data_IF_960243727550
#
_entry.id   IF_960243727550
#
_cell.length_a   1.000
_cell.length_b   1.000
_cell.length_c   1.000
_cell.angle_alpha   90.00
_cell.angle_beta   90.00
_cell.angle_gamma   90.00
#
_symmetry.space_group_name_H-M   'P 1'
#
loop_
_entity.id
_entity.type
_entity.pdbx_description
1 polymer ?
#
# COMPACT_ATOMS: atom_id res chain seq x y z
N UNK A 1 -16.50 -10.21 -34.90
CA UNK A 1 -15.44 -8.83 -34.03
C UNK A 1 -16.17 -8.83 -33.32
N UNK A 2 -15.03 -9.19 -32.18
CA UNK A 2 -15.46 -9.18 -30.86
C UNK A 2 -14.61 -7.79 -30.13
N UNK A 3 -15.42 -6.65 -29.88
CA UNK A 3 -14.77 -5.33 -29.76
C UNK A 3 -13.62 -5.74 -28.53
N UNK A 4 -12.41 -5.48 -28.36
CA UNK A 4 -11.96 -6.15 -28.07
C UNK A 4 -12.06 -5.61 -26.46
N UNK A 5 -12.15 -6.51 -25.14
CA UNK A 5 -12.40 -6.31 -24.15
C UNK A 5 -11.21 -5.62 -23.45
N UNK A 6 -10.85 -4.69 -22.81
CA UNK A 6 -9.72 -4.19 -22.12
C UNK A 6 -9.69 -4.90 -21.01
N UNK A 7 -8.40 -5.55 -20.61
CA UNK A 7 -7.97 -6.63 -19.63
C UNK A 7 -8.37 -5.62 -17.95
N UNK A 8 -8.99 -6.46 -17.23
CA UNK A 8 -9.36 -5.94 -15.84
C UNK A 8 -8.20 -5.27 -14.89
N UNK A 9 -7.26 -5.68 -15.25
CA UNK A 9 -5.94 -4.96 -14.06
C UNK A 9 -5.82 -3.52 -14.97
N UNK A 10 -6.15 -3.89 -16.23
CA UNK A 10 -5.46 -1.87 -17.06
C UNK A 10 -6.52 -0.87 -16.74
N UNK A 11 -8.20 -1.64 -17.08
CA UNK A 11 -9.41 -0.79 -16.28
C UNK A 11 -8.94 -0.35 -15.01
N UNK A 12 -8.49 -0.99 -14.03
CA UNK A 12 -8.45 -1.03 -12.72
C UNK A 12 -7.31 0.16 -12.51
N UNK A 13 -6.10 -0.19 -13.71
CA UNK A 13 -4.78 1.24 -13.20
C UNK A 13 -5.75 2.55 -13.75
N UNK A 14 -6.29 2.10 -14.63
CA UNK A 14 -6.70 3.58 -15.30
C UNK A 14 -8.02 4.24 -14.71
N UNK A 15 -8.83 4.02 -13.88
CA UNK A 15 -9.40 3.65 -12.64
C UNK A 15 -8.63 4.58 -11.48
N UNK A 16 -7.63 4.01 -10.76
CA UNK A 16 -6.59 4.88 -10.05
C UNK A 16 -6.20 5.84 -10.47
N UNK A 17 -5.91 6.05 -11.89
CA UNK A 17 -5.25 7.37 -12.64
C UNK A 17 -5.94 8.34 -12.37
N UNK A 18 -7.30 8.05 -13.21
CA UNK A 18 -8.22 9.14 -13.77
C UNK A 18 -9.36 9.66 -12.71
N UNK A 19 -9.91 8.11 -11.88
CA UNK A 19 -10.85 8.78 -11.17
C UNK A 19 -10.38 8.58 -9.64
N UNK A 20 -9.95 9.21 -9.16
CA UNK A 20 -9.01 8.91 -7.83
C UNK A 20 -9.73 9.24 -6.88
N UNK A 21 -10.93 10.31 -7.00
CA UNK A 21 -11.83 10.97 -5.87
C UNK A 21 -12.61 9.38 -5.54
N UNK A 22 -13.11 8.80 -6.25
CA UNK A 22 -13.87 7.48 -6.04
C UNK A 22 -12.88 6.27 -5.64
N UNK A 23 -11.77 6.53 -5.83
CA UNK A 23 -10.65 5.17 -5.31
C UNK A 23 -9.45 5.25 -4.01
N UNK A 24 -9.48 6.36 -3.86
CA UNK A 24 -8.12 6.65 -3.27
C UNK A 24 -8.54 6.79 -1.52
N UNK A 25 -7.52 6.14 -0.81
CA UNK A 25 -7.67 6.37 0.35
C UNK A 25 -8.45 7.89 1.26
N UNK A 26 -9.48 7.93 2.00
CA UNK A 26 -10.47 9.59 2.64
C UNK A 26 -9.58 10.31 2.89
N UNK A 27 -8.46 9.83 3.47
CA UNK A 27 -7.59 10.64 4.23
C UNK A 27 -6.24 11.56 3.45
N UNK A 28 -6.38 11.15 2.05
CA UNK A 28 -6.41 11.92 0.81
C UNK A 28 -6.44 13.08 0.67
N UNK A 29 -7.90 13.50 0.99
CA UNK A 29 -8.56 14.61 0.61
C UNK A 29 -7.92 15.70 1.88
N UNK A 30 -7.62 15.91 2.69
CA UNK A 30 -7.05 16.86 3.26
C UNK A 30 -5.56 16.63 3.62
N UNK A 31 -5.03 15.66 2.89
CA UNK A 31 -3.48 15.62 2.14
C UNK A 31 -3.36 16.26 1.65
N UNK A 32 -4.45 16.52 0.43
CA UNK A 32 -4.31 17.68 -0.89
C UNK A 32 -5.05 18.62 -0.41
N UNK A 33 -5.40 18.81 0.70
CA UNK A 33 -5.89 20.04 0.71
C UNK A 33 -7.28 20.56 0.02
N UNK A 34 -7.60 19.43 -0.24
CA UNK A 34 -9.11 19.25 -0.92
C UNK A 34 -10.28 18.82 0.08
N UNK A 35 -10.77 18.89 1.33
CA UNK A 35 -11.36 18.09 2.14
C UNK A 35 -12.57 19.20 1.84
N UNK A 36 -12.87 20.40 1.52
CA UNK A 36 -14.00 21.45 0.92
C UNK A 36 -14.49 20.81 0.20
N UNK A 37 -13.80 19.93 -0.77
CA UNK A 37 -14.58 19.08 -2.25
C UNK A 37 -14.67 17.81 -1.99
N UNK A 38 -14.96 17.74 -0.83
CA UNK A 38 -15.56 15.93 -0.21
C UNK A 38 -16.64 15.54 -0.29
N UNK A 39 -17.88 16.71 -0.24
CA UNK A 39 -19.46 16.92 -0.01
C UNK A 39 -19.51 16.88 -1.82
N UNK A 40 -18.76 17.72 -2.11
CA UNK A 40 -18.93 17.82 -4.22
C UNK A 40 -19.10 16.54 -4.74
N UNK A 41 -18.10 15.61 -4.27
CA UNK A 41 -17.87 14.59 -4.81
C UNK A 41 -19.25 13.68 -4.64
N UNK A 42 -19.94 13.91 -3.71
CA UNK A 42 -21.74 13.65 -3.93
C UNK A 42 -21.95 13.62 -5.07
N UNK A 43 -21.64 14.52 -6.11
CA UNK A 43 -22.64 15.25 -7.53
C UNK A 43 -22.13 14.30 -8.58
N UNK A 44 -22.62 13.48 -9.56
CA UNK A 44 -21.75 12.98 -10.75
C UNK A 44 -21.39 14.17 -11.35
N UNK A 45 -22.07 14.70 -11.64
CA UNK A 45 -21.50 16.37 -12.90
C UNK A 45 -20.09 17.03 -11.90
N UNK A 46 -19.88 16.88 -10.87
CA UNK A 46 -18.41 17.40 -10.66
C UNK A 46 -17.52 16.20 -10.34
N UNK A 47 -18.07 14.97 -10.63
CA UNK A 47 -16.82 13.75 -10.34
C UNK A 47 -15.19 13.86 -11.58
N UNK A 48 -15.67 14.28 -12.71
CA UNK A 48 -14.61 14.48 -13.81
C UNK A 48 -13.62 15.92 -13.70
N UNK A 49 -13.97 17.21 -12.87
CA UNK A 49 -13.71 18.23 -12.58
C UNK A 49 -12.57 17.92 -11.59
N UNK A 50 -13.42 17.71 -10.05
CA UNK A 50 -12.78 16.75 -8.70
C UNK A 50 -11.51 16.20 -9.15
N UNK A 51 -11.65 15.17 -9.78
CA UNK A 51 -11.05 14.25 -10.06
C UNK A 51 -9.58 14.66 -11.18
N UNK A 52 -9.84 15.94 -11.87
CA UNK A 52 -8.55 16.79 -12.53
C UNK A 52 -7.90 17.36 -11.51
N UNK A 53 -8.62 17.89 -10.54
CA UNK A 53 -7.92 18.72 -9.16
C UNK A 53 -6.89 17.79 -8.75
N UNK A 54 -7.62 16.95 -8.43
CA UNK A 54 -6.48 15.79 -7.33
C UNK A 54 -5.65 15.48 -8.67
N UNK A 55 -5.82 15.24 -9.48
CA UNK A 55 -4.63 14.83 -10.27
C UNK A 55 -3.91 15.96 -10.37
N UNK A 56 -4.03 17.00 -10.58
CA UNK A 56 -3.05 18.52 -10.48
C UNK A 56 -2.71 18.60 -9.29
N UNK A 57 -3.09 18.22 -7.99
CA UNK A 57 -2.90 18.49 -6.30
C UNK A 57 -1.78 17.56 -6.68
N UNK A 58 -1.95 16.10 -6.67
CA UNK A 58 -1.00 14.92 -6.52
C UNK A 58 -0.08 14.87 -7.43
N UNK A 59 0.24 15.36 -8.84
CA UNK A 59 1.14 15.78 -9.67
C UNK A 59 1.70 14.20 -10.59
N UNK A 60 0.74 13.80 -10.42
CA UNK A 60 0.50 12.13 -11.23
C UNK A 60 -1.25 11.91 -11.90
N UNK A 61 -1.09 10.57 -12.98
CA UNK A 61 0.29 10.66 -13.98
C UNK A 61 0.25 11.61 -14.66
N UNK A 62 1.02 12.18 -15.15
CA UNK A 62 1.73 13.14 -16.10
C UNK A 62 2.50 12.65 -17.34
N UNK A 63 1.65 11.56 -17.47
CA UNK A 63 2.09 10.77 -19.14
C UNK A 63 0.47 10.13 -19.22
N UNK A 64 0.01 9.31 -20.65
CA UNK A 64 -0.93 8.75 -21.13
C UNK A 64 -0.16 7.37 -20.31
N UNK A 65 -1.49 6.32 -20.09
CA UNK A 65 -1.21 5.48 -19.22
C UNK A 65 -0.58 4.27 -20.39
N UNK A 66 0.00 2.71 -20.07
CA UNK A 66 0.00 2.10 -21.26
C UNK A 66 -1.26 1.31 -21.11
N UNK A 67 -1.27 0.91 -22.39
CA UNK A 67 -2.66 0.32 -22.94
C UNK A 67 -2.47 -1.23 -22.26
N UNK A 68 -1.19 -2.05 -21.91
CA UNK A 68 -0.69 -3.12 -21.54
C UNK A 68 -0.34 -2.95 -20.52
N UNK A 69 -0.22 -3.98 -19.68
CA UNK A 69 0.49 -4.01 -18.71
C UNK A 69 1.56 -5.56 -18.61
N UNK A 70 2.86 -5.17 -18.07
CA UNK A 70 3.74 -6.49 -17.53
C UNK A 70 3.40 -6.99 -16.62
N UNK A 71 3.60 -8.20 -16.77
CA UNK A 71 3.08 -9.46 -15.46
C UNK A 71 3.64 -8.94 -14.13
N UNK A 72 4.60 -8.25 -13.98
CA UNK A 72 4.62 -7.57 -12.92
C UNK A 72 3.86 -6.65 -12.16
N UNK A 73 3.35 -5.66 -13.01
CA UNK A 73 2.41 -4.19 -12.83
C UNK A 73 1.23 -5.35 -12.78
N UNK A 74 0.47 -6.47 -13.76
CA UNK A 74 -0.60 -7.20 -13.09
C UNK A 74 -0.45 -7.63 -11.77
N UNK A 75 0.39 -8.55 -11.39
CA UNK A 75 0.48 -8.72 -10.34
C UNK A 75 0.51 -7.87 -8.96
N UNK A 76 1.31 -7.06 -9.32
CA UNK A 76 0.48 -6.22 -7.88
C UNK A 76 -0.29 -5.39 -7.73
N UNK A 77 -1.59 -5.33 -9.08
CA UNK A 77 -2.68 -4.98 -9.54
C UNK A 77 -4.03 -5.93 -8.88
N UNK A 78 -3.34 -7.21 -8.77
CA UNK A 78 -4.47 -8.30 -8.36
C UNK A 78 -3.63 -8.15 -6.47
N UNK A 79 -3.25 -7.52 -6.07
CA UNK A 79 -3.19 -7.63 -4.75
C UNK A 79 -3.80 -6.75 -4.02
N UNK A 80 -4.40 -5.86 -4.90
CA UNK A 80 -4.82 -4.94 -4.41
C UNK A 80 -6.15 -4.77 -3.07
N UNK A 81 -6.97 -5.82 -3.39
CA UNK A 81 -8.29 -6.33 -2.47
C UNK A 81 -7.47 -6.38 -0.58
N UNK A 82 -5.64 -6.60 -0.93
CA UNK A 82 -5.15 -7.46 0.49
C UNK A 82 -4.36 -6.27 0.55
N UNK A 83 -3.83 -5.59 0.38
CA UNK A 83 -2.81 -4.40 0.16
C UNK A 83 -2.52 -3.94 1.52
N UNK A 84 -3.03 -3.73 2.70
CA UNK A 84 -3.03 -3.17 3.73
C UNK A 84 -2.66 -4.15 4.38
N UNK A 85 -3.76 -5.31 4.17
CA UNK A 85 -3.21 -6.56 5.39
C UNK A 85 -1.18 -6.76 4.46
N UNK A 86 -0.97 -6.68 3.58
CA UNK A 86 0.33 -6.96 2.78
C UNK A 86 1.44 -5.97 2.68
N UNK A 87 0.78 -4.60 3.53
CA UNK A 87 1.81 -3.61 3.61
C UNK A 87 2.04 -3.46 5.20
N UNK A 88 0.83 -3.97 6.35
CA UNK A 88 1.84 -4.35 7.05
C UNK A 88 2.66 -5.52 7.56
N UNK A 89 1.94 -6.80 6.64
CA UNK A 89 3.33 -7.57 6.37
C UNK A 89 4.65 -7.31 6.09
N UNK A 90 4.63 -6.16 5.04
CA UNK A 90 6.14 -6.04 4.83
C UNK A 90 6.35 -4.83 6.04
N UNK A 91 5.85 -3.99 6.81
CA UNK A 91 6.32 -3.38 7.91
C UNK A 91 6.74 -4.35 8.44
N UNK A 92 6.36 -5.68 9.30
CA UNK A 92 7.04 -6.41 10.30
C UNK A 92 7.96 -6.52 9.65
N UNK A 93 8.03 -7.25 8.16
CA UNK A 93 9.78 -7.73 7.64
C UNK A 93 10.86 -6.46 7.38
N UNK A 94 10.46 -5.25 7.61
CA UNK A 94 11.27 -4.48 7.68
C UNK A 94 11.88 -4.14 9.00
N UNK A 95 11.07 -3.94 10.09
CA UNK A 95 11.33 -3.88 11.71
C UNK A 95 11.87 -5.21 12.20
N UNK A 96 11.93 -6.12 11.15
CA UNK A 96 12.74 -7.54 11.43
C UNK A 96 12.57 -8.07 13.02
N UNK A 97 11.46 -7.58 13.70
CA UNK A 97 11.21 -8.31 15.05
C UNK A 97 10.03 -9.43 14.89
N UNK A 98 10.54 -10.81 14.82
CA UNK A 98 9.73 -11.65 14.96
C UNK A 98 8.88 -12.04 16.53
N UNK A 99 9.56 -11.41 17.32
CA UNK A 99 8.82 -11.46 18.25
C UNK A 99 7.25 -11.20 18.83
N UNK A 100 7.00 -10.38 17.75
CA UNK A 100 6.25 -9.90 17.82
C UNK A 100 4.83 -10.83 17.23
N UNK A 101 5.25 -11.71 16.60
CA UNK A 101 4.42 -12.89 16.03
C UNK A 101 4.45 -14.16 17.02
N UNK A 102 5.05 -13.68 18.26
CA UNK A 102 5.64 -14.95 19.13
C UNK A 102 4.46 -14.63 20.53
N UNK A 103 4.49 -13.29 20.95
CA UNK A 103 3.74 -12.94 21.79
C UNK A 103 2.63 -11.98 22.11
N UNK A 104 2.02 -12.54 22.88
CA UNK A 104 0.22 -12.69 22.76
C UNK A 104 -0.10 -11.49 22.73
N UNK A 105 0.27 -9.92 23.06
CA UNK A 105 -0.43 -9.10 23.17
C UNK A 105 -0.25 -8.47 21.25
N UNK A 106 1.48 -8.72 21.24
CA UNK A 106 1.56 -8.40 19.45
C UNK A 106 0.68 -9.27 18.86
N UNK A 107 0.93 -10.32 18.91
CA UNK A 107 0.45 -11.60 18.01
C UNK A 107 -0.92 -11.19 17.72
N UNK A 108 -1.80 -11.24 18.93
CA UNK A 108 -3.88 -10.86 18.76
C UNK A 108 -3.78 -9.75 18.04
N UNK A 109 -3.33 -8.74 18.04
CA UNK A 109 -3.35 -7.71 17.07
C UNK A 109 -3.05 -8.04 15.29
N UNK A 110 -2.07 -8.64 15.56
CA UNK A 110 -1.25 -9.57 13.86
C UNK A 110 -2.30 -10.29 13.40
N UNK A 111 -2.92 -11.47 13.91
CA UNK A 111 -3.60 -12.33 13.92
C UNK A 111 -5.02 -11.69 13.35
N UNK A 112 -5.58 -10.60 14.20
CA UNK A 112 -6.80 -9.88 13.87
C UNK A 112 -6.63 -9.12 12.00
N UNK A 113 -5.46 -8.94 11.74
CA UNK A 113 -4.74 -8.12 10.54
C UNK A 113 -4.73 -9.24 9.31
N UNK A 114 -3.73 -10.27 9.62
CA UNK A 114 -3.55 -11.13 8.70
C UNK A 114 -3.43 -12.44 8.59
N UNK A 115 -4.76 -13.00 9.92
CA UNK A 115 -4.67 -14.23 10.25
C UNK A 115 -3.77 -14.97 11.07
N UNK A 116 -4.47 -16.28 11.61
CA UNK A 116 -2.95 -16.88 12.01
C UNK A 116 -2.35 -17.88 11.17
N UNK A 117 -2.47 -18.70 10.05
CA UNK A 117 -2.00 -19.01 8.99
C UNK A 117 -1.40 -17.46 8.45
N UNK A 118 -1.87 -16.73 8.43
CA UNK A 118 -0.23 -15.44 7.44
C UNK A 118 0.60 -14.95 8.86
N UNK A 119 0.27 -15.10 9.88
CA UNK A 119 1.52 -14.77 10.88
C UNK A 119 2.56 -16.34 11.08
N UNK A 120 1.97 -17.32 10.68
CA UNK A 120 3.06 -18.29 10.86
C UNK A 120 3.56 -18.48 9.82
N UNK A 121 3.21 -17.88 8.63
CA UNK A 121 3.87 -17.78 7.44
C UNK A 121 4.69 -17.08 7.16
N UNK A 122 4.55 -15.55 7.98
CA UNK A 122 5.46 -14.58 8.35
C UNK A 122 6.43 -14.96 9.27
N UNK A 123 6.60 -16.01 9.75
CA UNK A 123 7.22 -15.92 11.37
C UNK A 123 8.44 -17.10 10.64
N UNK A 124 8.11 -18.08 10.10
CA UNK A 124 8.82 -18.66 8.86
C UNK A 124 9.65 -17.52 7.88
N UNK A 125 9.20 -16.40 7.39
CA UNK A 125 9.53 -15.81 6.17
C UNK A 125 10.98 -14.62 7.06
N UNK A 126 10.67 -14.57 8.51
CA UNK A 126 11.16 -13.86 9.17
C UNK A 126 12.32 -14.41 10.53
N UNK A 127 12.60 -15.46 10.45
CA UNK A 127 12.85 -15.97 11.70
C UNK A 127 14.65 -16.14 11.71
N UNK A 128 15.21 -16.22 10.31
CA UNK A 128 16.64 -16.01 10.55
C UNK A 128 16.96 -14.31 9.77
N UNK A 129 15.59 -13.46 10.35
CA UNK A 129 16.20 -12.18 9.92
C UNK A 129 17.11 -11.56 11.55
N UNK A 130 17.90 -10.66 11.05
CA UNK A 130 18.35 -10.29 12.39
C UNK A 130 17.72 -9.17 12.86
N UNK A 131 17.40 -9.43 14.72
CA UNK A 131 16.33 -8.42 15.29
C UNK A 131 17.11 -7.21 14.82
N UNK A 132 16.42 -5.86 14.45
CA UNK A 132 17.14 -4.77 14.32
C UNK A 132 15.95 -3.35 14.84
N UNK A 133 14.87 -3.82 14.59
CA UNK A 133 13.80 -2.73 14.89
C UNK A 133 14.01 -1.95 16.27
N UNK A 134 13.38 -1.20 16.49
CA UNK A 134 12.83 -0.47 18.00
C UNK A 134 11.89 -1.14 18.17
N UNK A 135 11.39 -1.17 19.72
CA UNK A 135 10.52 -2.02 20.73
C UNK A 135 8.94 -1.06 20.16
N UNK A 136 8.22 -1.47 19.89
CA UNK A 136 6.68 -0.76 19.81
C UNK A 136 5.81 -1.23 20.66
N UNK A 137 5.03 -0.21 21.18
CA UNK A 137 3.92 -0.50 21.93
C UNK A 137 2.84 -1.57 20.95
N UNK A 138 2.07 -2.14 21.79
CA UNK A 138 1.41 -2.94 21.32
C UNK A 138 0.28 -2.39 20.32
N UNK A 139 -0.54 -1.35 21.17
CA UNK A 139 -1.24 -0.30 20.66
C UNK A 139 -1.05 0.97 19.61
N UNK A 140 0.36 0.54 19.30
CA UNK A 140 0.52 1.41 17.65
C UNK A 140 1.32 0.22 16.70
N UNK A 141 1.49 -1.10 17.53
CA UNK A 141 2.03 -1.82 16.19
C UNK A 141 1.51 -1.55 14.85
N UNK A 142 0.20 -2.32 15.04
CA UNK A 142 -0.12 -2.23 13.35
C UNK A 142 -0.07 -1.32 12.46
N UNK A 143 -0.47 0.21 12.74
CA UNK A 143 -0.15 1.45 12.41
C UNK A 143 1.54 1.95 11.86
N UNK A 144 2.22 1.46 12.67
CA UNK A 144 3.53 1.70 12.80
C UNK A 144 4.19 0.73 11.89
N UNK A 145 3.58 -0.63 11.65
CA UNK A 145 4.15 -1.42 10.31
C UNK A 145 3.44 -1.33 9.25
N UNK A 146 2.20 -0.52 9.41
CA UNK A 146 1.44 -0.26 8.14
C UNK A 146 2.54 1.20 7.72
N UNK A 147 2.63 1.49 8.16
CA UNK A 147 3.55 3.37 7.81
C UNK A 147 5.29 2.45 7.54
N UNK A 148 5.88 1.86 8.14
CA UNK A 148 6.50 1.80 7.33
C UNK A 148 6.62 0.35 6.41
N UNK A 149 5.81 -0.21 6.12
CA UNK A 149 5.68 -0.73 4.74
C UNK A 149 4.97 -0.29 3.61
N UNK A 150 4.57 0.70 3.87
CA UNK A 150 3.90 1.93 2.52
C UNK A 150 5.28 2.80 2.69
N UNK A 151 6.08 2.84 3.51
CA UNK A 151 7.47 4.10 3.19
C UNK A 151 8.31 2.33 2.17
N UNK A 152 8.67 1.88 2.59
CA UNK A 152 9.69 1.17 2.31
C UNK A 152 8.99 1.13 0.54
N UNK A 153 7.26 0.39 0.45
CA UNK A 153 7.17 0.24 -0.91
C UNK A 153 7.10 1.79 -1.86
N UNK A 154 6.63 2.58 -1.11
CA UNK A 154 6.85 4.05 -1.70
C UNK A 154 8.30 4.40 -2.28
N UNK A 155 9.65 3.33 -2.16
CA UNK A 155 10.68 3.65 -2.91
C UNK A 155 10.78 2.89 -4.06
N UNK A 156 9.86 1.94 -4.57
CA UNK A 156 9.27 1.70 -5.63
C UNK A 156 8.51 2.55 -7.11
N UNK A 157 7.82 3.28 -5.80
CA UNK A 157 6.82 4.27 -6.39
C UNK A 157 7.78 5.20 -7.78
N UNK A 158 8.79 5.19 -7.49
CA UNK A 158 9.57 6.39 -8.70
C UNK A 158 9.63 5.65 -9.74
N UNK A 159 9.76 4.46 -9.88
CA UNK A 159 10.09 3.36 -10.88
C UNK A 159 9.05 2.48 -11.73
N UNK A 160 8.04 2.73 -10.94
CA UNK A 160 6.81 1.97 -11.17
C UNK A 160 5.24 2.45 -10.70
N UNK A 161 4.60 3.10 -11.96
CA UNK A 161 3.54 3.85 -12.25
C UNK A 161 2.39 2.90 -11.04
N UNK A 162 2.30 1.91 -11.16
CA UNK A 162 1.23 0.80 -10.49
C UNK A 162 1.78 0.87 -9.29
N UNK A 163 2.58 0.76 -8.77
CA UNK A 163 2.94 0.93 -7.15
C UNK A 163 2.53 2.37 -7.04
N UNK A 164 2.80 3.91 -7.70
CA UNK A 164 2.48 4.50 -7.33
C UNK A 164 1.00 5.00 -6.78
N UNK A 165 0.47 4.44 -8.32
CA UNK A 165 -1.18 4.73 -8.20
C UNK A 165 -1.79 3.67 -6.97
N UNK A 166 -1.39 2.58 -6.92
CA UNK A 166 -1.94 1.71 -5.78
C UNK A 166 -1.85 2.26 -4.36
N UNK A 167 -0.64 3.10 -4.36
CA UNK A 167 0.10 3.42 -2.87
C UNK A 167 -1.37 5.06 -2.73
N UNK A 168 -1.93 5.18 -3.47
CA UNK A 168 -2.90 6.31 -2.99
C UNK A 168 -4.08 5.29 -2.40
N UNK A 169 -4.35 4.31 -2.35
CA UNK A 169 -5.24 3.82 -1.85
C UNK A 169 -5.47 3.07 -0.64
N UNK A 170 -4.03 3.50 -0.13
CA UNK A 170 -3.53 3.56 1.28
C UNK A 170 -3.43 5.10 2.00
N UNK A 171 -3.37 4.98 3.32
CA UNK A 171 -3.59 6.66 3.95
C UNK A 171 -2.45 7.14 3.35
N UNK A 172 -2.27 8.29 3.27
CA UNK A 172 -0.76 9.16 3.42
C UNK A 172 -0.01 8.56 4.22
N UNK A 173 1.30 8.61 4.13
CA UNK A 173 1.94 8.97 5.06
C UNK A 173 2.55 10.01 5.85
N UNK A 174 2.22 10.49 7.36
CA UNK A 174 3.22 11.28 7.39
C UNK A 174 4.31 11.41 7.16
N UNK A 175 4.67 13.35 7.22
CA UNK A 175 6.05 13.95 6.65
C UNK A 175 7.10 13.07 7.79
N UNK A 176 7.05 13.46 9.41
CA UNK A 176 7.15 12.55 10.10
C UNK A 176 6.41 11.59 10.33
N UNK A 177 6.92 10.15 11.07
CA UNK A 177 6.12 9.17 11.61
C UNK A 177 6.51 9.21 13.61
N UNK A 178 5.51 9.53 14.17
CA UNK A 178 5.40 9.30 15.28
C UNK A 178 6.32 7.92 15.76
N UNK A 179 6.83 7.51 15.16
CA UNK A 179 7.07 6.35 15.75
C UNK A 179 8.70 6.13 15.47
N UNK A 180 10.11 5.31 16.01
CA UNK A 180 11.00 5.03 15.04
C UNK A 180 10.91 4.29 13.42
N UNK A 181 12.17 4.89 12.73
CA UNK A 181 11.88 4.08 11.22
C UNK A 181 12.70 2.71 11.64
N UNK A 182 11.60 2.04 10.70
CA UNK A 182 12.53 0.42 10.55
C UNK A 182 13.60 1.02 9.66
N UNK A 183 14.70 0.07 10.41
CA UNK A 183 15.96 -0.58 9.74
C UNK A 183 16.18 -0.17 8.65
N UNK A 184 17.49 -0.10 7.54
CA UNK A 184 17.12 0.29 6.28
C UNK A 184 18.11 -1.28 5.62
N UNK A 185 18.69 -1.68 7.02
CA UNK A 185 19.59 -3.21 6.73
C UNK A 185 18.41 -4.10 6.68
N UNK A 186 17.69 -3.99 6.80
CA UNK A 186 16.28 -5.31 7.01
C UNK A 186 15.50 -5.09 5.91
N UNK A 187 15.58 -3.64 4.59
CA UNK A 187 14.52 -3.68 3.99
C UNK A 187 15.63 -4.25 2.35
N UNK A 188 15.76 -5.38 1.63
CA UNK A 188 16.81 -6.01 1.00
C UNK A 188 15.90 -5.77 0.32
N UNK A 189 15.97 -5.35 -1.35
CA UNK A 189 15.93 -5.71 -2.39
C UNK A 189 14.69 -4.59 -2.27
N UNK A 190 13.76 -5.10 -3.43
CA UNK A 190 12.67 -4.30 -4.10
C UNK A 190 11.35 -4.75 -3.18
N UNK A 191 10.84 -3.62 -2.55
CA UNK A 191 9.23 -4.19 -1.82
C UNK A 191 8.50 -4.96 -2.56
N UNK A 192 8.00 -4.60 -3.70
CA UNK A 192 7.41 -4.92 -4.67
C UNK A 192 7.49 -6.36 -4.85
N UNK A 193 8.43 -6.44 -4.85
CA UNK A 193 8.77 -8.27 -5.01
C UNK A 193 8.33 -9.01 -4.14
N UNK A 194 8.94 -8.22 -2.70
CA UNK A 194 8.01 -8.69 -1.07
C UNK A 194 6.74 -8.83 -1.35
N UNK A 195 5.80 -8.42 -1.51
CA UNK A 195 4.33 -7.68 -1.85
C UNK A 195 3.86 -9.24 -2.52
N UNK A 196 4.60 -9.28 -3.89
CA UNK A 196 3.96 -10.48 -4.82
C UNK A 196 4.47 -11.88 -4.34
N UNK A 197 5.84 -12.09 -3.30
CA UNK A 197 5.76 -13.09 -2.56
C UNK A 197 4.79 -13.47 -1.37
N UNK A 198 4.50 -12.28 -0.47
CA UNK A 198 3.48 -12.76 0.29
C UNK A 198 2.42 -12.74 0.01
N UNK A 199 1.79 -12.55 -1.06
CA UNK A 199 0.56 -12.43 -2.00
C UNK A 199 0.18 -13.42 -2.68
N UNK A 200 1.05 -14.13 -2.24
CA UNK A 200 0.97 -15.79 -3.03
C UNK A 200 0.88 -16.99 -1.75
N UNK A 201 1.77 -16.74 -0.74
CA UNK A 201 1.70 -17.12 0.78
C UNK A 201 0.89 -16.95 1.85
N UNK A 202 0.47 -15.64 1.91
CA UNK A 202 -0.42 -15.39 2.91
C UNK A 202 -2.01 -15.58 1.95
#
# INVERSE_FOLDING_TARGET
MTIGAIAPAVSRLHALAWRPGANMHPDWWPALDLDAWREGYAYPACHASIDRLIVARRGFPRAALPARLDASQAALIALEPRLDMLVVALGLLAHGRPDYLLAQPYRTLLAAQLGEQGCAQLLALCRDRPVRGPDLAPDRLVDALRDAGARWWRTDAAVCLATRLLSTVLPPLPSSPPWPAAPIDNQQGRASDWLVRMGRLL
#
